data_IF_165584099109
#
_entry.id   IF_165584099109
#
_cell.length_a   1.000
_cell.length_b   1.000
_cell.length_c   1.000
_cell.angle_alpha   90.00
_cell.angle_beta   90.00
_cell.angle_gamma   90.00
#
_symmetry.space_group_name_H-M   'P 1'
#
loop_
_entity.id
_entity.type
_entity.pdbx_description
1 polymer ?
#
# COMPACT_ATOMS: atom_id res chain seq x y z
N UNK A 1 -37.37 8.43 -73.01
CA UNK A 1 -38.56 8.65 -71.38
C UNK A 1 -37.56 8.37 -70.60
N UNK A 2 -37.69 9.73 -69.66
CA UNK A 2 -37.24 10.00 -68.35
C UNK A 2 -36.27 10.77 -67.71
N UNK A 3 -35.71 11.29 -67.10
CA UNK A 3 -35.29 12.90 -66.65
C UNK A 3 -34.31 12.94 -65.62
N UNK A 4 -33.43 14.09 -65.69
CA UNK A 4 -33.17 14.66 -64.40
C UNK A 4 -32.29 14.30 -63.04
N UNK A 5 -31.35 15.50 -62.69
CA UNK A 5 -30.91 15.86 -61.60
C UNK A 5 -29.73 15.36 -60.72
N UNK A 6 -28.57 16.36 -61.30
CA UNK A 6 -28.26 17.62 -60.41
C UNK A 6 -28.05 16.83 -59.21
N UNK A 7 -26.74 16.57 -58.93
CA UNK A 7 -25.89 16.31 -57.56
C UNK A 7 -25.66 17.53 -56.50
N UNK A 8 -26.64 18.03 -55.98
CA UNK A 8 -26.84 18.93 -54.85
C UNK A 8 -26.47 18.56 -53.64
N UNK A 9 -24.96 18.79 -53.54
CA UNK A 9 -24.15 18.80 -51.94
C UNK A 9 -25.02 20.10 -51.21
N UNK A 10 -25.81 18.78 -50.22
CA UNK A 10 -25.90 19.58 -48.47
C UNK A 10 -24.75 20.09 -47.73
N UNK A 11 -24.33 20.82 -47.96
CA UNK A 11 -23.60 21.78 -46.82
C UNK A 11 -24.73 21.82 -45.94
N UNK A 12 -24.06 20.90 -44.71
CA UNK A 12 -25.47 21.09 -43.42
C UNK A 12 -24.78 22.41 -43.21
N UNK A 13 -25.87 23.35 -42.63
CA UNK A 13 -25.53 24.45 -42.22
C UNK A 13 -25.19 24.38 -40.28
N UNK A 14 -24.19 25.28 -39.51
CA UNK A 14 -23.77 24.86 -38.41
C UNK A 14 -24.90 25.28 -37.47
N UNK A 15 -25.71 23.97 -36.66
CA UNK A 15 -26.04 24.21 -35.36
C UNK A 15 -26.06 24.56 -34.34
N UNK A 16 -26.80 26.26 -33.67
CA UNK A 16 -26.77 26.71 -33.19
C UNK A 16 -26.87 26.51 -31.40
N UNK A 17 -25.76 25.52 -30.92
CA UNK A 17 -25.57 25.24 -29.45
C UNK A 17 -26.68 26.08 -28.34
N UNK A 18 -27.54 25.94 -27.57
CA UNK A 18 -28.15 26.84 -26.82
C UNK A 18 -27.00 27.09 -25.67
N UNK A 19 -26.52 28.12 -25.47
CA UNK A 19 -25.62 28.69 -24.62
C UNK A 19 -26.92 28.59 -23.22
N UNK A 20 -26.86 27.48 -22.49
CA UNK A 20 -27.21 27.24 -20.79
C UNK A 20 -26.44 26.68 -20.38
N UNK A 21 -24.87 27.15 -20.33
CA UNK A 21 -24.13 27.51 -18.67
C UNK A 21 -24.50 27.99 -17.97
N UNK A 22 -25.65 28.00 -17.51
CA UNK A 22 -25.82 28.72 -16.20
C UNK A 22 -24.45 27.62 -15.12
N UNK A 23 -23.15 28.22 -14.98
CA UNK A 23 -22.02 27.73 -14.34
C UNK A 23 -22.39 28.59 -13.04
N UNK A 24 -23.34 28.02 -11.91
CA UNK A 24 -23.63 28.48 -11.10
C UNK A 24 -21.66 28.46 -10.47
N UNK A 25 -21.31 29.38 -10.50
CA UNK A 25 -19.92 29.98 -9.82
C UNK A 25 -20.00 30.14 -8.43
N UNK A 26 -20.11 29.02 -7.54
CA UNK A 26 -20.15 29.23 -6.20
C UNK A 26 -19.39 29.83 -5.46
N UNK A 27 -19.85 31.21 -5.73
CA UNK A 27 -18.38 31.81 -5.10
C UNK A 27 -17.64 31.76 -3.81
N UNK A 28 -16.80 30.65 -3.84
CA UNK A 28 -16.17 30.21 -1.93
C UNK A 28 -15.73 31.72 -1.92
N UNK A 29 -16.08 32.89 -1.03
CA UNK A 29 -16.12 33.56 -0.57
C UNK A 29 -14.60 33.01 0.63
N UNK A 30 -13.38 33.25 0.05
CA UNK A 30 -12.32 33.68 0.87
C UNK A 30 -12.19 34.08 2.00
N UNK A 31 -12.57 33.45 3.05
CA UNK A 31 -13.08 34.08 4.92
C UNK A 31 -11.50 33.56 5.05
N UNK A 32 -10.63 34.84 5.19
CA UNK A 32 -9.19 34.56 5.91
C UNK A 32 -9.38 33.55 7.30
N UNK A 33 -8.98 32.66 6.97
CA UNK A 33 -8.85 31.53 7.63
C UNK A 33 -7.49 31.64 8.36
N UNK A 34 -7.14 32.85 9.08
CA UNK A 34 -5.85 33.08 9.77
C UNK A 34 -6.07 32.41 11.46
N UNK A 35 -5.91 31.34 11.55
CA UNK A 35 -6.34 30.34 12.56
C UNK A 35 -4.88 29.33 12.31
N UNK A 36 -3.52 29.67 12.90
CA UNK A 36 -2.68 28.84 13.04
C UNK A 36 -3.74 27.49 13.50
N UNK A 37 -3.14 26.38 12.44
CA UNK A 37 -3.88 24.87 12.99
C UNK A 37 -2.92 24.89 14.33
N UNK A 38 -3.82 24.73 15.45
CA UNK A 38 -3.49 24.38 16.83
C UNK A 38 -3.19 22.85 16.12
N UNK A 39 -1.47 22.68 16.84
CA UNK A 39 -1.56 21.32 16.16
C UNK A 39 -1.75 20.92 17.81
N UNK A 40 -3.23 19.71 17.41
CA UNK A 40 -3.36 19.18 18.36
C UNK A 40 -2.70 17.99 19.18
N UNK A 41 -1.89 18.36 20.16
CA UNK A 41 -0.93 17.03 20.31
C UNK A 41 -1.10 15.88 21.19
N UNK A 42 -2.48 16.09 21.36
CA UNK A 42 -3.14 15.11 21.63
C UNK A 42 -3.14 13.68 20.50
N UNK A 43 -2.98 12.21 21.05
CA UNK A 43 -2.52 11.57 20.24
C UNK A 43 -4.16 10.71 19.68
N UNK A 44 -5.05 11.42 18.52
CA UNK A 44 -5.84 11.26 18.17
C UNK A 44 -5.98 9.86 17.50
N UNK A 45 -7.25 8.55 18.40
CA UNK A 45 -7.84 7.67 18.48
C UNK A 45 -7.37 7.19 17.18
N UNK A 46 -7.04 5.95 16.08
CA UNK A 46 -6.67 5.70 14.89
C UNK A 46 -7.77 5.68 14.05
N UNK A 47 -8.26 5.88 13.08
CA UNK A 47 -9.65 6.14 12.15
C UNK A 47 -9.64 4.47 12.00
N UNK A 48 -10.85 4.37 11.94
CA UNK A 48 -11.12 2.69 11.82
C UNK A 48 -10.81 2.33 10.05
N UNK A 49 -10.55 2.71 9.46
CA UNK A 49 -9.53 2.61 8.34
C UNK A 49 -8.39 2.22 8.53
N UNK A 50 -7.75 3.37 9.25
CA UNK A 50 -6.44 3.04 9.46
C UNK A 50 -6.44 1.43 10.07
N UNK A 51 -7.05 1.15 11.12
CA UNK A 51 -7.16 -0.08 12.01
C UNK A 51 -6.99 -1.27 10.92
N UNK A 52 -8.07 -0.79 10.08
CA UNK A 52 -8.71 -2.00 9.17
C UNK A 52 -7.46 -2.55 8.44
N UNK A 53 -6.48 -1.18 8.05
CA UNK A 53 -5.80 -1.56 7.03
C UNK A 53 -4.11 -1.92 7.98
N UNK A 54 -3.81 -1.44 9.26
CA UNK A 54 -2.86 -2.30 9.41
C UNK A 54 -3.10 -3.54 9.94
N UNK A 55 -4.27 -4.06 10.07
CA UNK A 55 -4.47 -5.75 9.97
C UNK A 55 -4.27 -6.43 9.21
N UNK A 56 -4.55 -5.81 7.70
CA UNK A 56 -4.21 -5.89 6.52
C UNK A 56 -2.57 -6.30 6.27
N UNK A 57 -1.62 -4.77 6.64
CA UNK A 57 -0.36 -5.02 7.17
C UNK A 57 0.20 -5.86 7.61
N UNK A 58 -0.06 -6.44 8.83
CA UNK A 58 -0.09 -7.01 9.89
C UNK A 58 -0.13 -9.32 9.06
N UNK A 59 -1.32 -9.20 8.45
CA UNK A 59 -1.34 -10.54 7.71
C UNK A 59 0.37 -10.51 6.62
N UNK A 60 0.28 -9.50 6.06
CA UNK A 60 1.05 -9.35 4.54
C UNK A 60 2.36 -9.44 5.47
N UNK A 61 2.72 -9.42 6.91
CA UNK A 61 4.61 -8.90 6.94
C UNK A 61 4.10 -10.46 8.57
N UNK A 62 3.43 -10.64 8.62
CA UNK A 62 3.55 -12.87 9.17
C UNK A 62 3.38 -13.64 8.25
N UNK A 63 3.06 -13.61 6.95
CA UNK A 63 3.28 -14.20 5.43
C UNK A 63 4.49 -14.16 5.06
N UNK A 64 5.54 -12.64 5.22
CA UNK A 64 6.56 -12.76 4.41
C UNK A 64 7.83 -13.40 5.74
N UNK A 65 7.56 -13.25 7.05
CA UNK A 65 7.89 -13.89 8.28
C UNK A 65 8.10 -15.27 7.98
N UNK A 66 6.68 -16.31 7.16
CA UNK A 66 6.91 -17.28 6.71
C UNK A 66 7.75 -17.92 5.79
N UNK A 67 7.59 -17.29 4.93
CA UNK A 67 8.13 -16.91 3.45
C UNK A 67 9.73 -17.45 3.95
N UNK A 68 10.14 -15.94 4.29
CA UNK A 68 11.84 -16.08 4.97
C UNK A 68 12.15 -17.35 5.78
N UNK A 69 11.40 -17.64 6.84
CA UNK A 69 11.53 -18.87 7.47
C UNK A 69 11.98 -20.14 6.59
N UNK A 70 11.24 -20.38 5.45
CA UNK A 70 11.16 -21.66 4.81
C UNK A 70 12.31 -21.12 3.80
N UNK A 71 12.81 -19.50 3.33
CA UNK A 71 13.77 -19.95 2.45
C UNK A 71 14.67 -20.12 3.37
N UNK A 72 15.32 -19.94 4.33
CA UNK A 72 16.15 -20.19 5.33
C UNK A 72 16.20 -21.80 5.26
N UNK A 73 14.91 -22.45 5.73
CA UNK A 73 15.16 -23.87 5.55
C UNK A 73 16.11 -24.46 4.48
N UNK A 74 15.67 -24.08 3.49
CA UNK A 74 15.66 -24.26 2.17
C UNK A 74 17.18 -23.94 1.72
N UNK A 75 17.88 -23.07 2.49
CA UNK A 75 19.35 -22.62 2.31
C UNK A 75 20.30 -23.89 2.96
N UNK A 76 19.77 -23.79 4.14
CA UNK A 76 20.72 -24.90 5.22
C UNK A 76 20.68 -25.96 4.69
N UNK A 77 19.41 -26.39 4.42
CA UNK A 77 19.30 -28.23 3.51
C UNK A 77 20.17 -27.90 2.57
N UNK A 78 20.64 -27.14 1.82
CA UNK A 78 21.39 -26.93 0.30
C UNK A 78 22.59 -27.15 0.83
N UNK A 79 22.75 -26.41 2.12
CA UNK A 79 24.65 -25.75 2.84
C UNK A 79 24.57 -27.28 3.02
N UNK A 80 23.92 -27.59 4.07
CA UNK A 80 24.11 -29.54 4.86
C UNK A 80 24.84 -30.50 3.66
N UNK A 81 23.63 -30.41 2.69
CA UNK A 81 24.32 -31.17 1.58
C UNK A 81 25.62 -30.87 0.76
N UNK A 82 25.21 -29.71 0.49
CA UNK A 82 27.21 -29.36 0.19
C UNK A 82 28.24 -29.56 0.74
N UNK A 83 28.28 -29.18 2.12
CA UNK A 83 28.98 -29.84 3.10
C UNK A 83 29.35 -31.23 3.03
N UNK A 84 28.21 -32.23 2.88
CA UNK A 84 28.61 -33.85 2.75
C UNK A 84 29.33 -34.01 1.82
N UNK A 85 29.43 -33.27 0.69
CA UNK A 85 30.28 -33.54 -0.45
C UNK A 85 31.76 -32.88 -0.37
N UNK A 86 32.07 -31.96 0.29
CA UNK A 86 33.26 -31.19 0.62
C UNK A 86 33.67 -31.84 1.70
N UNK A 87 34.83 -32.06 1.31
CA UNK A 87 35.87 -32.50 2.72
C UNK A 87 36.25 -31.20 3.42
N UNK A 88 35.78 -31.59 4.47
CA UNK A 88 35.93 -30.58 6.25
C UNK A 88 36.64 -29.06 6.30
N UNK A 89 36.20 -28.32 5.81
CA UNK A 89 36.51 -26.94 5.87
C UNK A 89 35.93 -26.06 6.05
N UNK A 90 35.82 -25.44 8.05
CA UNK A 90 35.31 -24.23 8.35
C UNK A 90 33.75 -23.76 8.08
N UNK A 91 33.45 -24.20 8.96
CA UNK A 91 31.41 -24.13 8.35
C UNK A 91 31.24 -22.18 8.96
N UNK A 92 31.48 -21.66 7.90
CA UNK A 92 30.67 -20.10 8.22
C UNK A 92 29.44 -20.34 7.69
N UNK A 93 28.24 -19.48 8.19
CA UNK A 93 26.88 -19.22 7.77
C UNK A 93 27.16 -18.82 6.30
N UNK A 94 26.52 -19.13 5.17
CA UNK A 94 26.50 -18.62 4.38
C UNK A 94 26.20 -17.09 4.27
N UNK A 95 26.70 -16.25 3.19
CA UNK A 95 26.34 -14.92 2.96
C UNK A 95 24.70 -14.64 2.82
N UNK A 96 24.37 -15.16 2.73
CA UNK A 96 22.16 -15.63 1.95
C UNK A 96 21.81 -15.72 3.27
N UNK A 97 22.51 -16.64 4.00
CA UNK A 97 21.65 -17.24 5.36
C UNK A 97 21.85 -16.24 5.96
N UNK A 98 22.89 -14.88 6.62
CA UNK A 98 22.97 -14.25 7.05
C UNK A 98 22.07 -13.10 6.47
N UNK A 99 22.03 -12.33 5.66
CA UNK A 99 21.33 -11.64 4.44
C UNK A 99 19.66 -12.05 5.26
N UNK A 100 19.35 -13.35 5.06
CA UNK A 100 17.81 -13.41 5.03
C UNK A 100 17.51 -13.29 7.13
N UNK A 101 17.89 -13.89 7.28
CA UNK A 101 18.33 -13.83 9.23
C UNK A 101 18.38 -12.08 9.95
N UNK A 102 18.58 -10.92 8.57
CA UNK A 102 18.90 -9.73 8.78
C UNK A 102 17.37 -9.05 8.43
N UNK A 103 16.85 -9.29 7.54
CA UNK A 103 15.77 -9.18 7.03
C UNK A 103 14.78 -10.16 7.58
N UNK A 104 14.71 -10.88 8.47
CA UNK A 104 13.89 -11.62 9.14
C UNK A 104 12.96 -11.02 10.53
N UNK A 105 14.60 -10.14 11.00
CA UNK A 105 14.42 -9.02 12.18
C UNK A 105 14.20 -7.60 11.61
N UNK A 106 14.29 -7.57 10.63
CA UNK A 106 13.48 -6.33 9.95
C UNK A 106 12.40 -6.55 9.89
N UNK A 107 11.36 -7.48 9.27
CA UNK A 107 10.17 -7.51 8.73
C UNK A 107 9.28 -8.04 10.61
N UNK A 108 10.12 -8.49 11.52
CA UNK A 108 9.76 -8.68 12.54
C UNK A 108 9.54 -6.87 13.59
N UNK A 109 10.56 -6.61 13.51
CA UNK A 109 10.65 -5.01 14.13
C UNK A 109 9.45 -4.26 13.59
N UNK A 110 9.21 -4.28 12.02
CA UNK A 110 8.53 -3.65 10.87
C UNK A 110 6.65 -3.78 12.02
N UNK A 111 6.53 -5.20 12.47
CA UNK A 111 4.91 -5.86 12.56
C UNK A 111 5.13 -5.25 14.17
N UNK A 112 5.91 -5.05 15.24
CA UNK A 112 6.34 -4.65 16.24
C UNK A 112 5.99 -2.76 16.33
N UNK A 113 6.63 -2.38 15.62
CA UNK A 113 6.45 -0.97 15.29
C UNK A 113 4.98 -0.91 15.12
N UNK A 114 4.09 -1.71 14.32
CA UNK A 114 2.62 -1.77 13.69
C UNK A 114 2.40 -1.54 14.63
N UNK A 115 1.94 -2.65 15.47
CA UNK A 115 1.22 -3.23 16.79
C UNK A 115 1.27 -2.10 18.00
N UNK A 116 2.42 -1.29 18.22
CA UNK A 116 2.78 -0.15 19.08
C UNK A 116 1.57 0.86 18.99
N UNK A 117 1.60 1.10 17.27
CA UNK A 117 1.12 2.13 16.73
C UNK A 117 -0.58 1.49 16.61
N UNK A 118 -0.87 1.09 15.95
CA UNK A 118 -1.97 0.57 15.86
C UNK A 118 -2.39 -1.01 17.45
N UNK A 119 -2.84 -0.50 18.93
CA UNK A 119 -3.28 -1.60 19.12
C UNK A 119 -4.70 -2.18 19.13
N UNK A 120 -4.15 -3.68 19.61
CA UNK A 120 -5.83 -3.74 19.14
C UNK A 120 -6.71 -3.32 20.17
N UNK A 121 -8.11 -2.42 19.70
CA UNK A 121 -9.25 -2.35 21.05
C UNK A 121 -9.48 -3.87 22.29
N UNK A 122 -9.03 -5.01 21.45
CA UNK A 122 -9.15 -6.29 22.79
C UNK A 122 -7.78 -6.05 23.65
N UNK A 123 -6.75 -5.31 23.48
CA UNK A 123 -5.41 -5.86 23.94
C UNK A 123 -5.20 -4.89 25.27
N UNK A 124 -6.04 -3.60 25.51
CA UNK A 124 -6.13 -2.80 26.34
C UNK A 124 -7.22 -3.37 27.47
N UNK A 125 -8.10 -4.42 27.12
CA UNK A 125 -9.52 -4.47 28.14
C UNK A 125 -8.62 -6.10 28.83
N UNK A 126 -7.59 -6.47 28.70
CA UNK A 126 -7.36 -7.62 28.82
C UNK A 126 -6.28 -7.68 30.34
N UNK A 127 -6.61 -6.81 30.94
CA UNK A 127 -5.43 -6.43 32.43
C UNK A 127 -7.10 -6.03 33.39
N UNK A 128 -7.87 -7.40 33.45
CA UNK A 128 -8.64 -7.67 35.01
C UNK A 128 -8.18 -8.32 35.63
#
# INVERSE_FOLDING_TARGET
>A
MLPTMRETGRRAAPVPIPSNATATRRTVRAGVVSGRPRVDTQPRPAHRADLAQSRLFAALLLDEIADLEDQMTLVERRSRRAQSTAAAGSELPSDTLLALRRRLMEVQRMLDALGRRFPNEGDSLRVI
#
